data_IF_788092967641
#
_entry.id   IF_788092967641
#
_cell.length_a   1.000
_cell.length_b   1.000
_cell.length_c   1.000
_cell.angle_alpha   90.00
_cell.angle_beta   90.00
_cell.angle_gamma   90.00
#
_symmetry.space_group_name_H-M   'P 1'
#
loop_
_entity.id
_entity.type
_entity.pdbx_description
1 polymer ?
#
# COMPACT_ATOMS: atom_id res chain seq x y z
N UNK A 1 -53.89 14.13 -58.21
CA UNK A 1 -53.46 13.66 -56.80
C UNK A 1 -53.95 12.48 -56.29
N UNK A 2 -54.31 11.08 -56.93
CA UNK A 2 -53.22 10.50 -57.29
C UNK A 2 -52.13 10.33 -56.52
N UNK A 3 -52.16 8.71 -56.08
CA UNK A 3 -50.40 8.47 -55.12
C UNK A 3 -51.67 7.25 -54.21
N UNK A 4 -52.30 6.09 -54.30
CA UNK A 4 -51.64 4.92 -54.61
C UNK A 4 -51.87 3.86 -52.95
N UNK A 5 -52.15 3.13 -52.94
CA UNK A 5 -52.51 1.53 -53.45
C UNK A 5 -53.01 0.51 -52.47
N UNK A 6 -54.18 0.08 -53.12
CA UNK A 6 -55.08 -1.27 -52.65
C UNK A 6 -53.23 -2.31 -52.12
N UNK A 7 -54.46 -3.44 -52.17
CA UNK A 7 -55.03 -4.36 -51.31
C UNK A 7 -55.43 -4.93 -50.24
N UNK A 8 -56.11 -6.06 -49.53
CA UNK A 8 -56.07 -6.93 -48.68
C UNK A 8 -55.01 -8.15 -48.76
N UNK A 9 -54.57 -8.72 -47.73
CA UNK A 9 -54.71 -10.32 -47.56
C UNK A 9 -54.54 -10.87 -46.14
N UNK A 10 -55.80 -11.38 -45.57
CA UNK A 10 -55.63 -11.93 -44.10
C UNK A 10 -55.77 -13.39 -44.21
N UNK A 11 -55.34 -14.51 -44.23
CA UNK A 11 -55.03 -15.52 -44.04
C UNK A 11 -53.94 -15.74 -42.78
N UNK A 12 -54.14 -16.03 -41.79
CA UNK A 12 -55.34 -17.39 -40.52
C UNK A 12 -54.13 -18.13 -39.43
N UNK A 13 -54.88 -17.61 -38.20
CA UNK A 13 -55.11 -18.83 -37.23
C UNK A 13 -53.84 -18.92 -36.79
N UNK A 14 -53.54 -18.42 -34.99
CA UNK A 14 -54.49 -18.95 -34.34
C UNK A 14 -53.97 -18.25 -33.13
N UNK A 15 -55.33 -17.61 -32.48
CA UNK A 15 -55.32 -17.68 -30.97
C UNK A 15 -54.44 -16.99 -30.10
N UNK A 16 -53.79 -15.43 -29.59
CA UNK A 16 -53.05 -15.67 -28.46
C UNK A 16 -53.99 -14.59 -27.65
N UNK A 17 -54.17 -15.38 -26.47
CA UNK A 17 -54.38 -15.15 -25.34
C UNK A 17 -53.97 -15.06 -24.07
N UNK A 18 -53.69 -14.20 -23.60
CA UNK A 18 -53.18 -14.03 -22.18
C UNK A 18 -52.06 -12.43 -22.04
N UNK A 19 -53.44 -11.52 -21.79
CA UNK A 19 -52.36 -10.38 -20.75
C UNK A 19 -50.94 -10.90 -20.04
N UNK A 20 -49.90 -10.09 -19.92
CA UNK A 20 -49.10 -9.78 -18.55
C UNK A 20 -48.53 -8.42 -18.63
N UNK A 21 -48.88 -7.37 -18.79
CA UNK A 21 -48.57 -6.08 -18.42
C UNK A 21 -46.92 -6.38 -17.57
N UNK A 22 -45.82 -6.42 -18.47
CA UNK A 22 -44.33 -6.63 -17.97
C UNK A 22 -44.41 -5.60 -16.74
N UNK A 23 -43.67 -6.07 -15.64
CA UNK A 23 -43.75 -5.42 -14.68
C UNK A 23 -41.41 -4.89 -14.92
N UNK A 24 -41.72 -3.47 -15.58
CA UNK A 24 -40.37 -3.09 -15.18
C UNK A 24 -39.79 -2.83 -14.22
N UNK A 25 -39.47 -4.18 -13.00
CA UNK A 25 -38.45 -4.15 -12.07
C UNK A 25 -37.23 -2.98 -12.29
N UNK A 26 -37.59 -2.00 -11.99
CA UNK A 26 -36.58 -0.82 -11.65
C UNK A 26 -35.86 -1.89 -10.36
N UNK A 27 -34.73 -2.56 -11.03
CA UNK A 27 -33.62 -2.99 -9.82
C UNK A 27 -32.90 -1.74 -9.71
N UNK A 28 -33.44 -0.66 -9.20
CA UNK A 28 -32.03 -0.09 -8.34
C UNK A 28 -31.60 -0.48 -7.04
N UNK A 29 -30.34 -1.50 -8.00
CA UNK A 29 -29.59 -2.08 -7.34
C UNK A 29 -28.57 -0.69 -6.79
N UNK A 30 -29.03 -0.53 -5.00
CA UNK A 30 -28.19 0.27 -4.43
C UNK A 30 -26.64 -0.61 -4.82
N UNK A 31 -25.81 0.05 -5.00
CA UNK A 31 -24.11 -0.44 -5.25
C UNK A 31 -23.81 -0.59 -4.21
N UNK A 32 -23.91 -1.41 -2.93
CA UNK A 32 -23.42 -0.99 -1.92
C UNK A 32 -21.43 -1.77 -2.35
N UNK A 33 -21.12 0.12 -1.80
CA UNK A 33 -19.59 -0.36 -2.35
C UNK A 33 -18.90 -1.44 -1.39
N UNK A 34 -19.14 -2.49 -1.32
CA UNK A 34 -18.54 -3.61 -0.29
C UNK A 34 -16.82 -2.75 -0.23
N UNK A 35 -17.13 -2.32 1.24
CA UNK A 35 -15.80 -1.56 1.67
C UNK A 35 -14.78 -2.88 2.08
N UNK A 36 -13.87 -3.32 1.20
CA UNK A 36 -13.05 -4.36 1.56
C UNK A 36 -12.42 -4.54 2.78
N UNK A 37 -12.81 -5.52 3.32
CA UNK A 37 -11.94 -5.02 5.07
C UNK A 37 -10.82 -5.62 5.37
N UNK A 38 -10.40 -6.01 4.38
CA UNK A 38 -8.93 -6.83 4.33
C UNK A 38 -8.21 -5.42 4.33
N UNK A 39 -7.04 -4.63 5.41
CA UNK A 39 -6.00 -4.28 4.75
C UNK A 39 -4.74 -4.82 5.19
N UNK A 40 -3.61 -5.19 3.94
CA UNK A 40 -2.61 -4.83 3.92
C UNK A 40 -1.38 -4.03 3.61
N UNK A 41 -0.27 -4.17 4.32
CA UNK A 41 0.95 -3.54 3.36
C UNK A 41 1.72 -4.30 2.98
N UNK A 42 2.13 -4.97 1.50
CA UNK A 42 3.30 -5.63 1.24
C UNK A 42 4.10 -4.56 1.13
N UNK A 43 5.32 -4.93 1.83
CA UNK A 43 6.89 -4.19 1.76
C UNK A 43 7.54 -5.16 0.66
N UNK A 44 8.01 -4.82 -0.30
CA UNK A 44 9.36 -5.03 -1.07
C UNK A 44 10.61 -3.88 -1.27
N UNK A 45 11.64 -4.61 -0.59
CA UNK A 45 12.82 -3.66 -0.05
C UNK A 45 13.73 -4.61 -1.54
N UNK A 46 14.81 -3.59 -2.10
CA UNK A 46 15.74 -3.66 -2.72
C UNK A 46 17.01 -3.27 -2.37
N UNK A 47 17.75 -4.01 -2.30
CA UNK A 47 19.43 -3.67 -1.76
C UNK A 47 19.90 -3.27 -2.95
N UNK A 48 20.39 -1.81 -3.43
CA UNK A 48 20.80 -1.88 -4.86
C UNK A 48 22.30 -1.67 -4.14
N UNK A 49 22.76 -1.61 -3.05
CA UNK A 49 24.03 -0.70 -2.69
C UNK A 49 25.38 -2.34 -2.89
N UNK A 50 26.50 -1.34 -2.95
CA UNK A 50 27.85 -2.82 -3.21
C UNK A 50 28.16 -2.94 -1.67
N UNK A 51 28.53 -2.09 -0.64
CA UNK A 51 29.07 -2.08 0.59
C UNK A 51 28.08 -2.14 1.86
N UNK A 52 26.94 -2.61 1.39
CA UNK A 52 25.81 -2.61 2.74
C UNK A 52 24.90 -3.92 2.50
N UNK A 53 25.05 -4.46 3.62
CA UNK A 53 24.06 -5.99 3.98
C UNK A 53 22.70 -4.84 5.05
N UNK A 54 21.80 -4.90 4.76
CA UNK A 54 20.57 -4.48 5.77
C UNK A 54 20.41 -6.05 6.75
N UNK A 55 20.42 -5.50 7.78
CA UNK A 55 21.10 -6.70 8.88
C UNK A 55 19.85 -6.31 10.19
N UNK A 56 19.73 -7.28 11.21
CA UNK A 56 19.00 -6.84 12.42
C UNK A 56 17.83 -6.30 12.12
N UNK A 57 16.82 -6.54 11.35
CA UNK A 57 15.46 -5.90 10.86
C UNK A 57 14.98 -5.98 12.95
N UNK A 58 14.15 -4.63 12.52
CA UNK A 58 13.53 -4.13 13.91
C UNK A 58 11.99 -3.45 13.47
N UNK A 59 10.69 -4.29 14.31
CA UNK A 59 9.84 -3.76 13.83
C UNK A 59 9.00 -3.18 15.38
N UNK A 60 8.47 -1.65 15.41
CA UNK A 60 7.22 -1.13 15.99
C UNK A 60 6.01 -1.27 15.25
N UNK A 61 5.12 -2.21 15.63
CA UNK A 61 3.72 -2.37 15.08
C UNK A 61 3.04 -1.20 16.00
N UNK A 62 2.55 -0.29 15.78
CA UNK A 62 1.49 0.86 16.32
C UNK A 62 -0.08 0.17 16.53
N UNK A 63 -0.08 -0.29 15.00
CA UNK A 63 -1.66 -1.11 15.01
C UNK A 63 -1.53 -1.94 14.23
N UNK A 64 -1.82 -3.36 14.20
CA UNK A 64 -1.78 -4.66 13.00
C UNK A 64 -0.96 -5.83 13.85
N UNK A 65 -0.73 -6.34 12.70
CA UNK A 65 0.32 -7.22 13.09
C UNK A 65 1.25 -7.50 11.66
N UNK A 66 2.49 -8.28 12.09
CA UNK A 66 3.41 -8.89 11.19
C UNK A 66 2.77 -10.11 10.71
N UNK A 67 2.50 -11.01 9.59
CA UNK A 67 1.73 -11.78 8.73
C UNK A 67 3.00 -12.38 8.63
N UNK A 68 4.02 -11.95 7.49
CA UNK A 68 5.38 -12.15 6.80
C UNK A 68 6.27 -11.47 7.02
N UNK A 69 7.58 -11.78 7.64
CA UNK A 69 8.60 -10.54 9.10
C UNK A 69 9.35 -10.31 7.21
N UNK A 70 9.56 -9.16 7.23
CA UNK A 70 11.19 -9.08 6.73
C UNK A 70 12.52 -9.87 6.57
N UNK A 71 13.15 -10.32 5.66
CA UNK A 71 14.22 -11.11 6.21
C UNK A 71 14.93 -10.62 7.03
N UNK A 72 15.96 -11.84 7.61
CA UNK A 72 16.50 -11.15 8.81
C UNK A 72 18.43 -10.56 8.20
N UNK A 73 18.16 -10.49 7.10
CA UNK A 73 19.28 -10.01 5.91
C UNK A 73 18.65 -9.52 4.87
N UNK A 74 19.09 -8.63 4.31
CA UNK A 74 18.89 -8.74 2.79
C UNK A 74 20.54 -8.15 2.20
N UNK A 75 21.39 -9.00 1.84
CA UNK A 75 22.40 -8.68 1.31
C UNK A 75 22.77 -7.81 -0.49
N UNK A 76 24.36 -7.42 -0.41
CA UNK A 76 23.61 -6.38 -1.78
C UNK A 76 23.11 -6.82 -2.95
N UNK A 77 22.59 -6.68 -4.02
CA UNK A 77 22.16 -7.01 -4.98
C UNK A 77 20.84 -7.92 -4.94
N UNK A 78 20.16 -8.14 -3.50
CA UNK A 78 19.29 -8.81 -2.92
C UNK A 78 18.09 -8.12 -2.89
N UNK A 79 16.80 -8.82 -2.44
CA UNK A 79 15.82 -8.64 -2.20
C UNK A 79 15.18 -8.80 -1.45
N UNK A 80 14.29 -8.21 -0.19
CA UNK A 80 13.12 -9.00 0.47
C UNK A 80 11.98 -8.58 0.50
N UNK A 81 11.08 -9.01 0.95
CA UNK A 81 9.70 -8.64 1.89
C UNK A 81 9.23 -9.07 2.72
N UNK A 82 7.80 -8.71 2.84
CA UNK A 82 7.40 -8.78 3.67
C UNK A 82 5.73 -8.01 3.99
N UNK A 83 4.82 -8.77 4.74
CA UNK A 83 3.57 -8.32 4.84
C UNK A 83 3.45 -8.09 6.20
N UNK A 84 2.61 -6.78 6.17
CA UNK A 84 1.48 -6.21 7.62
C UNK A 84 0.30 -6.24 7.52
N UNK A 85 -0.48 -6.37 8.49
CA UNK A 85 -2.30 -7.06 8.20
C UNK A 85 -2.87 -6.09 9.66
N UNK A 86 -4.28 -5.54 9.30
CA UNK A 86 -4.75 -5.38 10.32
C UNK A 86 -5.21 -6.32 11.38
N UNK A 87 -5.56 -5.91 12.52
CA UNK A 87 -5.88 -6.94 13.22
C UNK A 87 -7.40 -7.97 12.88
N UNK A 88 -7.56 -8.70 13.09
CA UNK A 88 -8.67 -9.84 12.66
C UNK A 88 -9.85 -9.11 12.77
N UNK A 89 -10.13 -8.44 14.13
CA UNK A 89 -10.96 -8.28 14.79
C UNK A 89 -11.51 -6.84 15.31
N UNK A 90 -10.70 -6.06 14.55
CA UNK A 90 -11.50 -4.91 14.68
C UNK A 90 -10.91 -3.56 13.10
N UNK A 91 -12.24 -3.27 13.22
CA UNK A 91 -12.34 -2.07 12.01
C UNK A 91 -11.40 -0.99 11.98
N UNK A 92 -9.37 -1.40 12.42
CA UNK A 92 -8.69 -0.51 12.17
C UNK A 92 -7.88 -0.73 11.17
N UNK A 93 -6.76 0.06 10.94
CA UNK A 93 -5.95 0.34 10.03
C UNK A 93 -4.35 -0.54 10.15
N UNK A 94 -3.59 -0.52 9.58
CA UNK A 94 -2.46 -1.12 10.14
C UNK A 94 -1.30 -0.59 9.78
N UNK A 95 -0.90 -0.30 10.52
CA UNK A 95 0.30 1.01 10.85
C UNK A 95 1.99 0.54 11.73
N UNK A 96 3.00 1.20 10.89
CA UNK A 96 4.17 0.71 11.80
C UNK A 96 5.75 1.52 11.29
N UNK A 97 6.60 1.25 12.18
CA UNK A 97 7.58 1.53 11.69
C UNK A 97 8.64 0.56 11.64
N UNK A 98 9.83 0.04 11.00
CA UNK A 98 10.95 -1.03 11.05
C UNK A 98 12.05 -0.29 10.28
N UNK A 99 13.13 -1.00 10.88
CA UNK A 99 14.46 -0.57 10.61
C UNK A 99 15.49 -1.33 10.21
N UNK A 100 16.56 -1.37 10.08
CA UNK A 100 17.70 -2.30 9.00
C UNK A 100 18.93 -1.44 9.96
N UNK A 101 19.70 -2.22 10.19
CA UNK A 101 21.27 -1.73 10.46
C UNK A 101 21.83 -1.89 9.15
N UNK A 102 22.63 -1.10 8.60
CA UNK A 102 23.48 -0.96 7.65
C UNK A 102 24.86 -1.54 7.94
N UNK A 103 24.87 -2.86 8.16
CA UNK A 103 26.17 -3.83 8.00
C UNK A 103 27.54 -3.22 7.15
N UNK A 104 28.24 -2.64 6.87
CA UNK A 104 29.40 -2.56 5.69
C UNK A 104 29.99 -4.14 5.91
N UNK A 105 30.17 -4.25 4.43
CA UNK A 105 30.71 -5.66 4.14
C UNK A 105 31.95 -6.12 4.23
N UNK A 106 32.74 -4.62 4.43
CA UNK A 106 34.39 -4.40 4.30
C UNK A 106 34.78 -4.73 6.23
N UNK A 107 33.97 -3.66 6.53
CA UNK A 107 34.39 -3.39 8.04
C UNK A 107 34.01 -4.80 8.84
N UNK A 108 32.75 -4.31 8.56
CA UNK A 108 31.80 -5.37 9.34
C UNK A 108 31.38 -4.84 10.44
N UNK A 109 30.95 -3.74 10.78
CA UNK A 109 30.34 -2.50 11.40
C UNK A 109 29.10 -1.87 11.08
N UNK A 110 28.42 -1.74 11.97
CA UNK A 110 27.12 -1.01 11.96
C UNK A 110 27.06 0.61 11.77
N UNK A 111 27.55 1.57 11.24
CA UNK A 111 27.43 2.94 11.41
C UNK A 111 26.06 3.88 11.43
N UNK A 112 25.25 2.89 10.55
CA UNK A 112 24.18 3.77 10.23
C UNK A 112 23.12 2.86 10.45
N UNK A 113 21.38 3.15 10.29
CA UNK A 113 19.95 2.33 10.46
C UNK A 113 19.24 3.28 9.59
N UNK A 114 18.37 2.46 8.97
CA UNK A 114 17.78 3.11 8.16
C UNK A 114 16.06 2.70 8.82
N UNK A 115 15.33 3.62 8.46
CA UNK A 115 13.51 3.40 8.91
C UNK A 115 12.71 3.56 7.79
N UNK A 116 11.55 3.00 7.86
CA UNK A 116 10.56 2.87 6.81
C UNK A 116 9.07 2.86 7.76
N UNK A 117 8.84 3.86 7.78
CA UNK A 117 7.06 4.24 7.78
C UNK A 117 6.03 3.97 6.80
N UNK A 118 5.23 2.58 7.39
CA UNK A 118 4.36 2.31 6.68
C UNK A 118 2.85 3.12 7.30
N UNK A 119 1.79 3.79 6.74
CA UNK A 119 0.19 4.12 7.56
C UNK A 119 -0.92 3.87 6.45
N UNK A 120 -1.38 2.39 6.65
CA UNK A 120 -2.70 2.37 6.25
C UNK A 120 -3.80 2.42 7.00
N UNK A 121 -4.85 3.33 6.94
CA UNK A 121 -5.85 3.70 7.41
C UNK A 121 -6.92 3.08 7.28
N UNK A 122 -8.44 2.29 8.07
CA UNK A 122 -8.91 2.16 7.74
C UNK A 122 -10.26 2.33 6.85
N UNK A 123 -10.63 3.72 7.13
CA UNK A 123 -10.92 4.83 6.09
C UNK A 123 -10.19 5.20 5.40
N UNK A 124 -10.48 5.01 3.93
CA UNK A 124 -9.81 5.89 3.42
C UNK A 124 -10.61 6.81 2.35
N UNK A 125 -12.05 6.76 2.63
CA UNK A 125 -12.72 8.34 2.31
C UNK A 125 -11.70 9.45 2.52
N UNK A 126 -11.27 9.79 3.16
CA UNK A 126 -11.10 11.02 3.92
C UNK A 126 -9.40 10.99 4.11
N UNK A 127 -8.77 9.97 3.79
CA UNK A 127 -7.17 10.24 3.85
C UNK A 127 -7.04 8.74 3.58
N UNK A 128 -5.33 9.71 2.67
CA UNK A 128 -4.30 8.78 1.53
C UNK A 128 -3.56 7.81 2.66
N UNK A 129 -3.01 6.90 2.06
CA UNK A 129 -1.79 6.02 3.21
C UNK A 129 -1.04 6.90 2.85
N UNK A 130 -0.09 6.64 4.20
CA UNK A 130 1.35 7.83 4.21
C UNK A 130 2.78 6.97 4.46
N UNK A 131 3.47 6.96 4.39
CA UNK A 131 4.74 6.56 4.11
C UNK A 131 5.74 7.49 4.73
N UNK A 132 7.19 6.39 5.10
CA UNK A 132 8.05 7.82 5.19
C UNK A 132 9.64 6.92 4.94
N UNK A 133 10.45 7.16 4.64
CA UNK A 133 12.15 6.84 4.58
C UNK A 133 12.99 8.00 5.78
N UNK A 134 13.86 7.36 6.05
CA UNK A 134 15.20 7.66 7.05
C UNK A 134 16.14 7.14 7.34
N UNK A 135 16.96 8.19 7.53
CA UNK A 135 18.72 7.31 7.82
C UNK A 135 19.02 8.04 8.91
N UNK A 136 19.39 6.94 10.13
CA UNK A 136 19.64 7.35 11.38
C UNK A 136 20.63 6.59 12.01
N UNK A 137 21.40 7.23 12.95
CA UNK A 137 22.38 6.66 13.77
C UNK A 137 22.03 5.39 14.25
N UNK A 138 23.17 4.36 14.87
CA UNK A 138 22.22 3.51 14.83
C UNK A 138 22.01 2.86 16.55
N UNK A 139 22.36 4.32 17.24
CA UNK A 139 21.38 4.00 18.46
C UNK A 139 20.22 4.92 18.29
N UNK A 140 19.09 5.03 17.09
CA UNK A 140 17.69 5.51 17.26
C UNK A 140 17.18 4.43 17.18
N UNK A 141 16.72 4.32 18.17
CA UNK A 141 15.53 2.79 18.50
C UNK A 141 14.22 3.08 17.88
N UNK A 142 14.13 1.34 17.26
CA UNK A 142 12.80 0.88 16.49
C UNK A 142 11.49 0.86 17.41
N UNK A 143 10.96 2.58 17.70
CA UNK A 143 10.20 2.30 19.00
C UNK A 143 8.61 3.53 18.87
N UNK A 144 8.25 3.89 19.58
CA UNK A 144 6.88 4.59 19.47
C UNK A 144 7.18 6.38 19.51
N UNK A 145 8.38 6.56 19.26
CA UNK A 145 8.76 7.76 19.47
C UNK A 145 9.43 8.28 17.99
N UNK A 146 10.16 7.22 17.54
CA UNK A 146 10.46 6.95 15.95
C UNK A 146 9.49 7.41 14.94
N UNK A 147 8.24 6.19 15.24
CA UNK A 147 6.90 6.33 14.91
C UNK A 147 6.14 7.77 14.61
N UNK A 148 6.50 8.22 16.10
CA UNK A 148 5.71 9.52 16.26
C UNK A 148 6.07 10.33 15.04
N UNK A 149 7.27 10.76 15.43
CA UNK A 149 8.25 11.68 14.67
C UNK A 149 8.42 11.30 12.95
N UNK A 150 8.12 10.32 12.83
CA UNK A 150 8.38 10.43 11.09
C UNK A 150 7.17 10.39 10.52
N UNK A 151 5.88 10.03 11.41
CA UNK A 151 4.68 10.10 11.37
C UNK A 151 4.09 11.77 10.95
N UNK A 152 4.85 12.64 11.74
CA UNK A 152 4.74 14.26 11.66
C UNK A 152 5.61 15.14 10.93
N UNK A 153 6.39 14.10 10.02
CA UNK A 153 7.35 15.19 9.22
C UNK A 153 7.95 16.64 9.69
N UNK A 154 8.81 16.29 10.87
CA UNK A 154 9.27 17.05 11.22
C UNK A 154 10.88 17.21 12.04
N UNK A 155 11.48 16.73 10.72
CA UNK A 155 13.30 16.77 11.17
C UNK A 155 13.93 16.46 9.59
N UNK A 156 14.74 16.77 9.28
CA UNK A 156 15.94 16.60 8.29
C UNK A 156 16.05 14.91 7.72
N UNK A 157 16.23 14.30 9.07
CA UNK A 157 16.89 13.10 8.83
C UNK A 157 16.13 12.25 8.04
N UNK A 158 14.74 12.38 7.87
CA UNK A 158 13.80 11.57 6.98
C UNK A 158 12.88 12.37 6.19
N UNK A 159 11.97 11.89 5.03
CA UNK A 159 10.99 11.97 4.69
C UNK A 159 9.34 11.37 4.60
N UNK A 160 8.93 11.96 5.09
CA UNK A 160 7.33 11.61 4.78
C UNK A 160 6.07 12.05 4.09
N UNK A 161 5.56 11.67 3.25
CA UNK A 161 4.24 11.81 2.34
C UNK A 161 3.43 11.11 2.14
N UNK A 162 2.23 11.22 1.56
CA UNK A 162 1.21 10.73 1.03
C UNK A 162 1.32 9.85 -0.23
N UNK A 163 0.68 8.96 -0.06
CA UNK A 163 1.05 7.65 -1.55
C UNK A 163 0.40 7.97 -2.81
N UNK A 164 -0.26 9.33 -2.71
CA UNK A 164 -0.91 9.94 -4.00
C UNK A 164 0.53 10.95 -4.63
N UNK A 165 1.13 11.43 -3.74
CA UNK A 165 2.13 12.28 -3.98
C UNK A 165 3.34 11.26 -4.93
N UNK A 166 4.78 12.08 -5.10
CA UNK A 166 5.87 11.67 -5.91
C UNK A 166 6.59 10.70 -5.47
N UNK A 167 7.24 9.71 -5.40
CA UNK A 167 8.02 9.34 -4.54
C UNK A 167 8.96 9.79 -3.20
N UNK A 168 9.33 8.99 -2.35
CA UNK A 168 10.17 9.84 -1.28
C UNK A 168 11.72 9.22 -1.26
N UNK A 169 12.46 10.27 -1.94
CA UNK A 169 13.71 10.76 -1.46
C UNK A 169 14.73 10.88 -0.65
N UNK A 170 15.77 10.07 0.38
CA UNK A 170 16.41 10.87 1.36
C UNK A 170 17.96 10.17 1.01
N UNK A 171 18.62 11.19 1.22
CA UNK A 171 20.11 10.72 1.67
C UNK A 171 20.55 11.48 2.45
N UNK A 172 21.91 10.63 2.83
CA UNK A 172 22.69 10.99 3.85
C UNK A 172 24.12 10.25 3.71
N UNK A 173 24.96 11.08 3.60
CA UNK A 173 26.34 11.14 2.94
C UNK A 173 26.39 10.14 1.65
N UNK A 174 26.91 8.94 2.43
CA UNK A 174 26.70 7.62 0.80
C UNK A 174 25.69 6.67 0.92
N UNK A 175 24.88 6.87 1.27
CA UNK A 175 23.75 6.29 1.43
C UNK A 175 22.51 6.82 0.43
N UNK A 176 21.74 6.47 -0.22
CA UNK A 176 20.59 6.98 -0.56
C UNK A 176 19.13 5.61 -0.16
N UNK A 177 17.99 6.58 0.30
CA UNK A 177 17.01 5.18 0.00
C UNK A 177 15.80 6.38 -0.62
N UNK A 178 15.30 5.41 -1.32
CA UNK A 178 14.14 5.89 -1.94
C UNK A 178 12.79 4.89 -1.74
N UNK A 179 11.34 5.49 -1.54
CA UNK A 179 10.09 4.77 -1.73
C UNK A 179 8.94 5.05 -2.77
N UNK A 180 8.09 4.47 -3.12
CA UNK A 180 7.09 4.23 -3.94
C UNK A 180 6.07 3.85 -3.08
N UNK A 181 4.83 3.81 -2.80
CA UNK A 181 3.42 2.81 -2.20
C UNK A 181 2.33 3.46 -2.98
N UNK A 182 1.90 2.33 -3.48
CA UNK A 182 0.17 2.40 -4.07
C UNK A 182 -0.63 2.77 -3.41
N UNK A 183 -1.73 4.03 -3.57
CA UNK A 183 -2.82 4.40 -2.70
C UNK A 183 -3.80 3.39 -2.76
N UNK A 184 -3.82 1.87 -2.12
CA UNK A 184 -4.78 1.23 -2.46
C UNK A 184 -4.78 0.41 -1.01
N UNK A 185 -6.27 -0.35 -0.91
CA UNK A 185 -6.32 -0.67 0.60
C UNK A 185 -5.45 -2.02 0.51
N UNK A 186 -4.56 -2.18 -0.33
CA UNK A 186 -3.65 -3.53 -0.22
C UNK A 186 -2.38 -3.37 -0.43
N UNK A 187 -2.00 -2.57 -0.07
CA UNK A 187 -0.89 -1.33 -0.75
C UNK A 187 0.24 -2.27 -1.19
N UNK A 188 1.08 -1.90 -2.14
CA UNK A 188 2.79 -2.28 -2.70
C UNK A 188 3.50 -0.94 -2.26
N UNK A 189 4.67 -1.38 -1.16
CA UNK A 189 5.65 -0.27 -0.91
C UNK A 189 6.63 -0.96 -1.40
N UNK A 190 7.40 -0.11 -2.52
CA UNK A 190 8.96 -0.32 -2.86
C UNK A 190 10.12 0.43 -2.29
N UNK A 191 10.82 0.11 -1.67
CA UNK A 191 12.00 0.76 -0.90
C UNK A 191 13.36 0.20 -2.22
N UNK A 192 14.23 0.73 -2.06
CA UNK A 192 15.20 0.63 -2.76
C UNK A 192 16.56 1.75 -1.65
N UNK A 193 17.37 0.69 -1.11
CA UNK A 193 18.73 1.46 -0.72
C UNK A 193 19.61 1.43 -1.63
N UNK A 194 20.66 2.56 -2.19
CA UNK A 194 21.97 3.05 -2.84
C UNK A 194 22.81 3.15 -2.48
N UNK A 195 24.00 3.35 -2.51
CA UNK A 195 25.08 3.76 -2.05
C UNK A 195 26.11 4.66 -3.39
#
# INVERSE_FOLDING_TARGET
MEGLEEAANIISSADGIASLMSPALSLGGKFTKKIPTDRKCKVVFRNESSHYTLYKPRFYIHVGQCSEPLPPRILPSSSGEGVFTRPEVAMKGCFGVFTYDLLDVSTKECSKRIAVLYRVPFDRSKKSNQYGVGIFDTSKECNLDLFNEMSKNKDAAFVSGNARETGLHQESDNVTITATMSDCYKPRMKVVLCD
#
